data_IF_163130073520
#
_entry.id   IF_163130073520
#
_cell.length_a   1.000
_cell.length_b   1.000
_cell.length_c   1.000
_cell.angle_alpha   90.00
_cell.angle_beta   90.00
_cell.angle_gamma   90.00
#
_symmetry.space_group_name_H-M   'P 1'
#
loop_
_entity.id
_entity.type
_entity.pdbx_description
1 polymer ?
#
# COMPACT_ATOMS: atom_id res chain seq x y z
N UNK A 1 20.10 -12.94 24.17
CA UNK A 1 18.28 -12.52 24.48
C UNK A 1 18.47 -11.68 23.52
N UNK A 2 17.75 -11.45 22.77
CA UNK A 2 16.69 -11.81 21.49
C UNK A 2 16.79 -10.69 19.97
N UNK A 3 18.22 -10.91 19.14
CA UNK A 3 18.03 -10.33 18.25
C UNK A 3 16.54 -11.36 17.44
N UNK A 4 16.18 -11.85 17.29
CA UNK A 4 14.96 -12.57 16.96
C UNK A 4 13.80 -11.78 16.49
N UNK A 5 13.93 -9.99 17.21
CA UNK A 5 12.35 -9.36 17.48
C UNK A 5 12.73 -8.30 16.65
N UNK A 6 13.88 -7.65 15.89
CA UNK A 6 13.97 -6.45 15.33
C UNK A 6 14.26 -7.18 13.29
N UNK A 7 13.43 -6.59 12.77
CA UNK A 7 13.97 -6.69 11.43
C UNK A 7 14.88 -5.18 10.76
N UNK A 8 15.40 -5.19 10.20
CA UNK A 8 16.62 -4.16 9.86
C UNK A 8 15.60 -4.36 7.86
N UNK A 9 14.63 -2.82 8.26
CA UNK A 9 14.15 -2.97 6.34
C UNK A 9 15.44 -1.79 5.55
N UNK A 10 15.63 -2.41 4.40
CA UNK A 10 16.15 -1.15 3.48
C UNK A 10 14.73 -0.25 2.64
N UNK A 11 15.31 1.20 2.30
CA UNK A 11 14.23 1.61 2.14
C UNK A 11 15.02 2.81 0.92
N UNK A 12 14.31 3.65 0.52
CA UNK A 12 14.91 4.67 -0.14
C UNK A 12 14.22 6.04 0.21
N UNK A 13 14.69 6.97 -0.63
CA UNK A 13 13.48 8.39 -0.46
C UNK A 13 14.20 8.72 -1.53
N UNK A 14 12.93 8.68 -2.52
CA UNK A 14 12.76 9.74 -4.10
C UNK A 14 12.67 10.99 -3.89
N UNK A 15 12.71 12.31 -4.65
CA UNK A 15 12.27 13.55 -4.44
C UNK A 15 12.21 14.09 -5.53
N UNK A 16 12.21 15.33 -5.75
CA UNK A 16 13.07 16.87 -5.58
C UNK A 16 13.99 16.82 -5.34
N UNK A 17 15.21 17.79 -6.00
CA UNK A 17 16.77 18.44 -5.40
C UNK A 17 16.78 19.70 -6.19
N UNK A 18 16.68 20.59 -5.48
CA UNK A 18 17.18 21.78 -5.55
C UNK A 18 18.23 21.88 -7.09
N UNK A 19 19.31 20.67 -7.26
CA UNK A 19 20.40 20.80 -8.00
C UNK A 19 20.32 19.71 -9.35
N UNK A 20 19.25 19.14 -9.18
CA UNK A 20 19.21 17.62 -9.95
C UNK A 20 18.29 16.93 -10.49
N UNK A 21 17.15 17.78 -10.25
CA UNK A 21 15.55 17.51 -10.52
C UNK A 21 15.33 16.53 -9.66
N UNK A 22 13.97 15.56 -10.09
CA UNK A 22 13.63 14.44 -9.44
C UNK A 22 14.90 13.18 -9.31
N UNK A 23 14.75 12.36 -8.20
CA UNK A 23 16.22 11.52 -8.39
C UNK A 23 16.05 10.59 -6.60
N UNK A 24 16.62 9.32 -6.62
CA UNK A 24 17.00 9.29 -4.97
C UNK A 24 17.56 10.00 -4.80
N UNK A 25 17.08 10.28 -3.37
CA UNK A 25 18.10 11.25 -2.31
C UNK A 25 18.87 10.58 -1.42
N UNK A 26 18.21 9.36 -0.75
CA UNK A 26 18.73 8.53 0.12
C UNK A 26 18.93 7.35 -0.07
N UNK A 27 19.70 6.30 0.02
CA UNK A 27 19.15 5.16 0.19
C UNK A 27 20.17 4.14 0.63
N UNK A 28 19.40 3.00 1.62
CA UNK A 28 20.25 2.25 2.46
C UNK A 28 21.02 1.10 1.93
N UNK A 29 22.08 0.96 2.76
CA UNK A 29 23.63 0.20 2.15
C UNK A 29 23.44 -0.76 1.55
N UNK A 30 22.36 -1.37 1.76
CA UNK A 30 22.02 -2.98 1.02
C UNK A 30 21.00 -3.11 0.00
N UNK A 31 20.45 -1.84 -0.12
CA UNK A 31 19.88 -1.94 -1.73
C UNK A 31 20.37 -1.99 -2.63
N UNK A 32 19.86 -2.37 -3.93
CA UNK A 32 20.13 -2.52 -4.96
C UNK A 32 19.34 -1.75 -6.01
N UNK A 33 19.63 -0.15 -5.99
CA UNK A 33 18.84 0.77 -6.24
C UNK A 33 18.82 0.61 -7.86
N UNK A 34 19.56 0.71 -8.69
CA UNK A 34 19.02 0.72 -9.79
C UNK A 34 18.37 -0.92 -10.31
N UNK A 35 18.01 -1.41 -9.57
CA UNK A 35 16.85 -2.86 -10.13
C UNK A 35 15.96 -2.25 -9.24
N UNK A 36 15.14 -1.79 -8.29
CA UNK A 36 14.34 -1.04 -8.01
C UNK A 36 13.41 0.47 -9.01
N UNK A 37 15.14 1.37 -8.69
CA UNK A 37 14.67 1.95 -9.54
C UNK A 37 13.81 2.27 -11.18
N UNK A 38 14.19 1.40 -11.96
CA UNK A 38 13.63 1.09 -13.04
C UNK A 38 12.20 0.71 -12.89
N UNK A 39 12.08 -0.26 -11.76
CA UNK A 39 10.27 -0.58 -11.79
C UNK A 39 9.64 0.58 -10.87
N UNK A 40 10.20 1.32 -9.88
CA UNK A 40 9.41 2.42 -9.83
C UNK A 40 8.84 3.71 -10.20
N UNK A 41 10.40 4.11 -11.35
CA UNK A 41 9.70 4.66 -11.97
C UNK A 41 8.92 5.01 -13.09
N UNK A 42 8.56 3.72 -13.82
CA UNK A 42 7.26 3.33 -14.29
C UNK A 42 5.68 3.37 -13.28
N UNK A 43 6.08 3.22 -11.84
CA UNK A 43 4.76 3.29 -11.34
C UNK A 43 4.96 4.33 -10.53
N UNK A 44 5.53 5.02 -10.35
CA UNK A 44 5.30 6.69 -9.41
C UNK A 44 5.06 8.01 -10.34
N UNK A 45 5.36 7.63 -11.51
CA UNK A 45 4.99 8.93 -12.59
C UNK A 45 3.56 8.93 -12.82
N UNK A 46 2.45 7.90 -12.69
CA UNK A 46 1.23 8.01 -12.69
C UNK A 46 0.23 8.97 -11.59
N UNK A 47 1.21 9.66 -10.65
CA UNK A 47 0.56 10.16 -9.28
C UNK A 47 0.55 11.82 -9.58
N UNK A 48 0.06 12.21 -10.17
CA UNK A 48 -0.10 13.66 -11.02
C UNK A 48 -0.82 14.24 -9.79
N UNK A 49 0.34 15.14 -9.38
CA UNK A 49 0.14 16.47 -8.22
C UNK A 49 -1.53 16.72 -8.54
N UNK A 50 -2.70 16.82 -8.04
CA UNK A 50 -3.39 17.44 -8.51
C UNK A 50 -3.44 18.95 -7.45
N UNK A 51 -3.30 20.35 -8.38
CA UNK A 51 -3.63 21.19 -7.91
C UNK A 51 -5.31 21.78 -7.01
N UNK A 52 -5.01 21.74 -5.81
CA UNK A 52 -5.88 22.31 -5.29
C UNK A 52 -6.73 23.36 -5.62
N UNK A 53 -8.11 23.57 -5.12
CA UNK A 53 -8.68 25.23 -5.78
C UNK A 53 -7.42 26.15 -5.22
N UNK A 54 -6.76 26.07 -3.71
CA UNK A 54 -6.15 27.00 -3.50
C UNK A 54 -4.60 27.12 -3.84
N UNK A 55 -4.25 26.40 -4.97
CA UNK A 55 -2.81 26.13 -5.34
C UNK A 55 -2.27 25.14 -4.34
N UNK A 56 -2.60 24.85 -3.62
CA UNK A 56 -1.64 23.57 -2.42
C UNK A 56 -1.79 22.31 -3.21
N UNK A 57 -1.28 21.40 -3.35
CA UNK A 57 -0.91 19.37 -3.64
C UNK A 57 -1.34 18.74 -2.16
N UNK A 58 -2.19 18.42 -2.08
CA UNK A 58 -2.00 17.52 -1.36
C UNK A 58 -2.26 15.65 -2.13
N UNK A 59 -0.72 15.17 -2.35
CA UNK A 59 -0.68 13.69 -2.12
C UNK A 59 -0.69 13.01 -0.68
N UNK A 60 -0.95 12.69 -0.90
CA UNK A 60 -1.34 11.76 0.81
C UNK A 60 -1.64 10.07 0.50
N UNK A 61 -0.74 9.47 -0.21
CA UNK A 61 -1.44 7.85 -1.14
C UNK A 61 -0.38 6.87 -0.32
N UNK A 62 -0.79 5.73 -0.22
CA UNK A 62 0.20 4.59 -0.18
C UNK A 62 -0.04 3.44 -1.13
N UNK A 63 1.14 3.10 -1.75
CA UNK A 63 0.92 2.31 -2.58
C UNK A 63 1.67 1.16 -2.63
N UNK A 64 1.53 -0.45 -2.38
CA UNK A 64 1.98 -1.32 -1.74
C UNK A 64 2.05 -2.31 -3.58
N UNK A 65 3.63 -2.79 -3.59
CA UNK A 65 3.96 -3.57 -5.03
C UNK A 65 4.63 -4.71 -4.70
N UNK A 66 4.46 -5.75 -5.54
CA UNK A 66 5.14 -6.95 -5.40
C UNK A 66 6.96 -6.25 -5.92
N UNK A 67 7.99 -6.71 -5.31
CA UNK A 67 9.03 -5.92 -6.02
C UNK A 67 9.83 -7.21 -7.07
N UNK A 68 10.34 -6.87 -7.67
CA UNK A 68 10.91 -7.61 -9.00
C UNK A 68 11.76 -8.59 -8.99
N UNK A 69 12.19 -8.69 -7.75
CA UNK A 69 13.16 -9.44 -7.35
C UNK A 69 12.31 -10.32 -5.74
N UNK A 70 12.01 -11.40 -6.34
CA UNK A 70 11.78 -12.64 -5.20
C UNK A 70 11.45 -12.24 -3.99
N UNK A 71 9.96 -12.13 -3.41
CA UNK A 71 9.48 -12.75 -2.34
C UNK A 71 9.13 -11.80 -1.76
N UNK A 72 8.84 -10.08 -2.28
CA UNK A 72 9.67 -9.06 -1.32
C UNK A 72 8.41 -8.26 -1.99
N UNK A 73 7.88 -7.32 -0.94
CA UNK A 73 6.92 -6.03 -0.89
C UNK A 73 7.22 -4.53 -0.68
N UNK A 74 7.72 -3.76 -1.54
CA UNK A 74 7.25 -2.60 -1.07
C UNK A 74 5.72 -1.44 -0.88
N UNK A 75 6.12 -1.12 -0.04
CA UNK A 75 5.05 0.02 0.51
C UNK A 75 6.32 1.44 0.02
N UNK A 76 5.37 2.35 -0.33
CA UNK A 76 5.54 3.41 -0.91
C UNK A 76 4.61 4.56 -0.36
N UNK A 77 5.63 5.20 0.38
CA UNK A 77 4.56 6.28 1.04
C UNK A 77 4.41 7.46 0.59
N UNK A 78 3.57 7.99 -0.24
CA UNK A 78 3.82 9.60 -0.89
C UNK A 78 3.00 10.36 -0.26
N UNK A 79 4.16 11.80 -0.50
CA UNK A 79 3.07 12.65 0.49
C UNK A 79 4.27 14.29 -0.33
N UNK A 80 3.87 15.22 0.33
CA UNK A 80 4.45 16.59 -0.41
C UNK A 80 5.96 16.74 -0.36
N UNK A 81 6.59 16.66 -1.19
CA UNK A 81 8.00 16.87 -0.99
C UNK A 81 8.31 18.17 -0.70
N UNK A 82 9.58 18.80 -0.89
CA UNK A 82 10.14 20.11 -0.89
C UNK A 82 9.62 20.91 -1.60
N UNK A 83 9.52 21.86 -1.90
CA UNK A 83 8.99 23.20 -3.18
C UNK A 83 10.87 22.88 -3.97
N UNK A 84 10.16 22.52 -5.58
CA UNK A 84 11.53 22.95 -6.72
C UNK A 84 12.16 24.32 -6.69
N UNK A 85 13.05 24.68 -7.36
CA UNK A 85 13.37 25.91 -7.35
C UNK A 85 13.09 26.98 -7.95
N UNK A 86 11.45 26.19 -8.44
CA UNK A 86 10.84 27.12 -8.97
C UNK A 86 9.52 27.45 -8.28
N UNK A 87 9.45 27.22 -6.76
CA UNK A 87 8.60 27.56 -5.96
C UNK A 87 7.51 26.35 -6.61
N UNK A 88 7.36 25.26 -7.05
CA UNK A 88 6.34 24.17 -7.63
C UNK A 88 6.32 23.54 -6.63
N UNK A 89 5.12 22.78 -6.22
CA UNK A 89 5.42 21.85 -5.31
C UNK A 89 5.41 20.63 -5.92
N UNK A 90 6.12 19.66 -5.39
CA UNK A 90 6.98 18.50 -5.55
C UNK A 90 6.52 17.20 -4.96
N UNK A 91 6.47 16.17 -5.08
CA UNK A 91 6.22 14.39 -4.47
C UNK A 91 7.56 14.07 -4.09
N UNK A 92 7.51 13.64 -2.40
CA UNK A 92 8.55 12.77 -1.73
C UNK A 92 7.64 11.44 -1.91
N UNK A 93 8.31 10.77 -2.29
CA UNK A 93 8.56 9.38 -2.05
C UNK A 93 9.50 8.38 -0.99
N UNK A 94 9.00 7.51 0.18
CA UNK A 94 9.69 7.17 1.02
C UNK A 94 9.18 5.74 0.97
N UNK A 95 10.13 4.82 0.19
CA UNK A 95 9.95 3.16 0.00
C UNK A 95 10.88 2.67 0.97
N UNK A 96 9.54 1.50 1.40
CA UNK A 96 10.35 0.56 2.50
C UNK A 96 10.15 -0.87 1.37
N UNK A 97 11.36 -1.49 1.95
CA UNK A 97 11.21 -2.66 1.03
C UNK A 97 10.88 -4.40 2.19
N UNK A 98 9.99 -5.20 2.26
CA UNK A 98 9.21 -5.82 3.00
C UNK A 98 9.47 -7.16 2.77
N UNK A 99 10.02 -7.92 3.47
CA UNK A 99 10.15 -9.84 3.13
C UNK A 99 8.42 -10.24 3.38
N UNK A 100 7.94 -10.80 2.30
CA UNK A 100 6.74 -10.64 2.02
C UNK A 100 6.63 -11.78 2.91
N UNK A 101 7.44 -12.87 3.48
CA UNK A 101 7.20 -13.55 5.00
C UNK A 101 6.66 -13.26 5.85
N UNK A 102 7.44 -12.07 6.39
CA UNK A 102 7.28 -11.23 7.28
C UNK A 102 5.69 -10.70 7.24
N UNK A 103 5.18 -10.42 6.75
CA UNK A 103 3.40 -10.01 5.94
C UNK A 103 2.75 -11.39 6.02
N UNK A 104 3.25 -12.46 5.47
CA UNK A 104 2.17 -13.48 5.26
C UNK A 104 2.61 -14.56 6.75
N UNK A 105 3.57 -13.67 7.77
CA UNK A 105 3.43 -14.72 8.98
C UNK A 105 2.66 -14.02 9.78
N UNK A 106 2.20 -12.76 9.76
CA UNK A 106 1.84 -11.76 10.51
C UNK A 106 2.29 -11.18 11.25
N UNK A 107 3.96 -11.71 11.22
CA UNK A 107 4.26 -10.68 12.79
C UNK A 107 5.27 -9.37 12.10
N UNK A 108 4.94 -8.94 10.86
CA UNK A 108 4.73 -7.54 10.66
C UNK A 108 3.58 -7.11 10.02
N UNK A 109 2.99 -6.30 10.03
CA UNK A 109 1.88 -5.18 9.52
C UNK A 109 2.38 -3.78 8.72
N UNK A 110 1.76 -3.61 8.04
CA UNK A 110 2.44 -2.47 6.58
C UNK A 110 2.18 -0.93 7.98
N UNK A 111 1.25 -0.85 8.56
CA UNK A 111 1.21 -0.26 9.73
C UNK A 111 1.94 0.17 10.04
N UNK A 112 3.17 -0.81 10.51
CA UNK A 112 3.95 -0.63 11.56
C UNK A 112 4.81 -0.01 10.96
N UNK A 113 5.39 -0.66 10.10
CA UNK A 113 6.36 -0.14 8.45
C UNK A 113 6.64 1.32 7.96
N UNK A 114 4.71 1.61 8.04
CA UNK A 114 4.77 3.27 7.95
C UNK A 114 4.87 4.05 8.82
N UNK A 115 4.88 3.54 9.92
CA UNK A 115 4.59 4.12 11.36
C UNK A 115 6.30 4.77 11.58
N UNK A 116 6.87 3.31 11.30
CA UNK A 116 8.89 3.68 11.32
C UNK A 116 9.25 4.80 10.65
N UNK A 117 8.86 4.29 8.98
CA UNK A 117 9.48 5.27 8.36
C UNK A 117 8.89 6.87 8.40
N UNK A 118 7.76 7.31 8.79
CA UNK A 118 7.34 8.26 9.07
C UNK A 118 8.43 9.13 10.12
N UNK A 119 8.65 7.96 11.68
CA UNK A 119 9.56 8.50 12.63
C UNK A 119 10.75 8.20 11.76
N UNK A 120 11.29 7.66 10.78
CA UNK A 120 12.89 7.69 10.46
C UNK A 120 12.94 8.98 9.69
N UNK A 121 11.50 9.87 9.29
CA UNK A 121 11.44 11.16 8.27
C UNK A 121 11.41 12.20 9.51
N UNK A 122 10.65 11.73 10.13
CA UNK A 122 10.86 12.90 11.82
C UNK A 122 12.30 13.11 12.04
N UNK A 123 13.06 12.34 12.26
CA UNK A 123 14.39 12.48 12.61
C UNK A 123 15.50 12.48 11.98
N UNK A 124 15.13 12.74 10.61
CA UNK A 124 16.51 12.44 9.65
C UNK A 124 15.61 13.40 8.35
N UNK A 125 15.02 14.91 8.46
CA UNK A 125 14.65 15.56 7.47
C UNK A 125 15.56 15.72 6.46
N UNK A 126 16.58 15.45 6.47
CA UNK A 126 17.29 15.70 5.24
C UNK A 126 18.24 14.96 4.99
N UNK A 127 18.00 13.86 5.38
CA UNK A 127 18.51 12.45 4.49
C UNK A 127 19.33 12.23 3.50
N UNK A 128 20.23 11.96 3.23
CA UNK A 128 20.76 12.16 1.77
C UNK A 128 22.12 10.96 1.63
N UNK A 129 22.23 10.29 1.00
CA UNK A 129 23.60 9.68 0.21
C UNK A 129 23.24 8.44 0.79
N UNK A 130 24.06 7.34 1.18
CA UNK A 130 23.83 6.50 1.71
C UNK A 130 22.96 6.75 3.34
N UNK A 131 22.31 5.93 4.10
CA UNK A 131 21.73 5.89 4.86
C UNK A 131 21.04 4.32 5.90
N UNK A 132 21.22 3.96 7.08
CA UNK A 132 21.30 3.02 7.37
C UNK A 132 20.13 2.52 7.49
N UNK A 133 19.46 1.06 7.83
CA UNK A 133 18.11 0.41 7.29
C UNK A 133 17.32 0.74 8.47
N UNK A 134 16.00 0.94 8.14
CA UNK A 134 14.88 0.57 9.44
C UNK A 134 15.04 -0.14 10.09
N UNK A 135 15.00 -0.16 11.72
CA UNK A 135 14.69 -1.14 12.63
C UNK A 135 13.24 -0.89 13.03
N UNK A 136 12.33 -2.31 12.93
CA UNK A 136 11.14 -2.28 12.61
C UNK A 136 11.13 -3.71 13.59
N UNK A 137 10.31 -3.53 14.80
CA UNK A 137 10.03 -4.48 15.47
C UNK A 137 8.54 -5.49 15.24
N UNK A 138 9.06 -7.09 15.17
CA UNK A 138 8.10 -7.98 15.14
C UNK A 138 7.88 -8.60 16.20
N UNK A 139 6.70 -9.05 15.87
CA UNK A 139 5.52 -9.19 16.84
C UNK A 139 5.68 -10.79 17.30
N UNK A 140 5.92 -11.23 18.50
CA UNK A 140 6.02 -12.54 18.74
C UNK A 140 5.69 -13.42 17.85
N UNK A 141 5.80 -14.95 17.71
CA UNK A 141 5.35 -15.90 16.91
C UNK A 141 3.81 -16.40 17.26
N UNK A 142 3.76 -16.55 18.96
CA UNK A 142 2.82 -17.06 19.67
C UNK A 142 1.82 -15.47 19.83
N UNK A 143 1.99 -14.67 19.77
CA UNK A 143 0.79 -13.35 19.86
C UNK A 143 -0.05 -13.69 18.78
N UNK A 144 -1.20 -13.86 19.21
CA UNK A 144 -2.77 -14.42 18.07
C UNK A 144 -2.16 -12.75 17.57
N UNK A 145 -2.42 -13.60 15.70
CA UNK A 145 -2.37 -12.67 15.12
C UNK A 145 -3.78 -11.75 15.01
N UNK A 146 -3.80 -10.75 15.57
CA UNK A 146 -4.61 -9.66 14.88
C UNK A 146 -4.91 -9.55 13.21
N UNK A 147 -5.73 -10.64 12.98
CA UNK A 147 -6.00 -10.21 11.31
C UNK A 147 -6.13 -9.00 11.40
N UNK A 148 -5.43 -7.83 9.80
CA UNK A 148 -6.10 -7.15 9.51
C UNK A 148 -7.69 -7.01 9.88
N UNK A 149 -7.67 -7.90 10.21
CA UNK A 149 -9.54 -8.22 10.39
C UNK A 149 -10.38 -7.30 11.61
N UNK A 150 -9.49 -7.36 12.76
CA UNK A 150 -10.40 -5.78 13.67
C UNK A 150 -10.61 -4.71 13.26
N UNK A 151 -9.97 -4.19 12.54
CA UNK A 151 -9.25 -2.67 12.01
C UNK A 151 -10.91 -2.93 10.35
N UNK A 152 -10.80 -3.82 9.60
CA UNK A 152 -11.21 -4.05 8.46
C UNK A 152 -13.03 -3.72 8.87
N UNK A 153 -13.56 -4.31 9.73
CA UNK A 153 -14.61 -4.67 9.81
C UNK A 153 -15.23 -3.10 10.10
N UNK A 154 -14.74 -1.90 10.29
CA UNK A 154 -14.57 -0.83 10.86
C UNK A 154 -14.93 0.10 9.45
N UNK A 155 -14.29 -0.63 8.50
CA UNK A 155 -13.61 -0.55 7.06
C UNK A 155 -14.76 -0.43 6.39
N UNK A 156 -15.30 -1.92 5.75
CA UNK A 156 -15.60 -2.25 5.31
C UNK A 156 -16.68 -3.41 5.32
N UNK A 157 -17.90 -3.68 4.57
CA UNK A 157 -18.68 -4.78 4.56
C UNK A 157 -18.02 -5.97 4.48
N UNK A 158 -18.50 -6.87 4.77
CA UNK A 158 -18.06 -8.15 4.29
C UNK A 158 -18.31 -8.58 3.52
N UNK A 159 -19.62 -8.50 3.09
CA UNK A 159 -19.79 -8.65 1.17
C UNK A 159 -18.47 -8.05 0.44
N UNK A 160 -18.89 -7.20 0.68
CA UNK A 160 -17.66 -6.31 -0.03
C UNK A 160 -16.66 -7.09 -0.24
N UNK A 161 -15.61 -7.42 0.85
CA UNK A 161 -14.27 -7.93 1.20
C UNK A 161 -14.33 -9.48 0.36
N UNK A 162 -15.46 -10.58 0.38
CA UNK A 162 -16.01 -11.31 -0.40
C UNK A 162 -16.28 -11.32 -2.05
N UNK A 163 -16.70 -10.19 -2.20
CA UNK A 163 -16.44 -9.66 -3.93
C UNK A 163 -15.47 -9.59 -4.14
N UNK A 164 -14.21 -8.46 -3.41
CA UNK A 164 -13.32 -8.34 -4.06
C UNK A 164 -12.59 -9.83 -4.05
N UNK A 165 -12.39 -10.97 -2.51
CA UNK A 165 -12.23 -11.90 -3.08
C UNK A 165 -12.15 -13.14 -4.11
N UNK A 166 -13.65 -12.90 -4.34
CA UNK A 166 -14.32 -14.03 -5.66
C UNK A 166 -13.62 -13.13 -6.61
N UNK A 167 -13.16 -11.54 -7.37
CA UNK A 167 -12.77 -11.66 -8.33
C UNK A 167 -11.02 -11.77 -8.33
N UNK A 168 -10.41 -11.41 -7.24
CA UNK A 168 -8.71 -11.94 -7.45
C UNK A 168 -9.18 -13.34 -7.81
N UNK A 169 -9.74 -14.25 -6.80
CA UNK A 169 -9.44 -15.37 -6.99
C UNK A 169 -9.64 -15.73 -8.39
N UNK A 170 -10.94 -15.54 -9.20
CA UNK A 170 -11.55 -15.66 -10.67
C UNK A 170 -11.21 -15.21 -11.49
N UNK A 171 -10.10 -14.17 -11.62
CA UNK A 171 -9.41 -13.36 -12.80
C UNK A 171 -7.95 -12.44 -12.04
N UNK A 172 -7.14 -13.14 -12.70
CA UNK A 172 -5.30 -12.85 -12.00
C UNK A 172 -5.23 -11.60 -12.46
N UNK A 173 -6.56 -11.12 -13.90
CA UNK A 173 -6.10 -9.77 -14.90
C UNK A 173 -6.95 -8.50 -13.79
N UNK A 174 -8.27 -9.33 -13.26
CA UNK A 174 -9.04 -8.42 -12.83
C UNK A 174 -8.98 -7.06 -12.02
N UNK A 175 -9.28 -6.32 -12.25
CA UNK A 175 -9.34 -4.98 -11.76
C UNK A 175 -10.19 -4.37 -10.53
N UNK A 176 -9.72 -4.07 -9.68
CA UNK A 176 -11.15 -3.52 -8.69
C UNK A 176 -11.05 -2.21 -7.94
N UNK A 177 -11.73 -1.13 -8.20
CA UNK A 177 -11.78 0.05 -7.59
C UNK A 177 -12.53 0.22 -6.43
N UNK A 178 -12.38 0.57 -5.25
CA UNK A 178 -12.90 0.38 -3.64
C UNK A 178 -13.74 2.18 -3.51
N UNK A 179 -15.01 2.34 -4.26
CA UNK A 179 -15.01 3.66 -3.82
C UNK A 179 -15.63 3.63 -2.06
N UNK A 180 -14.81 5.16 -1.70
CA UNK A 180 -15.66 5.37 -0.23
C UNK A 180 -15.38 6.63 -0.07
N UNK A 181 -16.55 6.87 -0.19
CA UNK A 181 -16.94 8.60 -0.49
C UNK A 181 -16.86 8.99 0.14
N UNK A 182 -16.17 10.68 0.56
CA UNK A 182 -16.47 11.37 1.42
C UNK A 182 -14.97 10.69 2.91
N UNK A 183 -14.44 10.01 2.55
CA UNK A 183 -13.15 8.98 3.66
C UNK A 183 -11.95 10.43 3.35
N UNK A 184 -11.94 10.35 4.56
CA UNK A 184 -10.26 10.51 4.91
C UNK A 184 -8.88 9.87 4.09
N UNK A 185 -7.96 10.22 3.83
CA UNK A 185 -7.02 9.72 3.28
C UNK A 185 -6.35 8.68 4.53
N UNK A 186 -6.11 8.82 5.82
CA UNK A 186 -6.06 7.96 6.75
C UNK A 186 -6.84 6.65 6.57
N UNK A 187 -8.34 6.66 6.49
CA UNK A 187 -9.24 5.72 6.04
C UNK A 187 -8.69 4.80 5.13
N UNK A 188 -8.21 5.20 4.17
CA UNK A 188 -8.39 5.05 2.67
C UNK A 188 -6.71 4.10 2.86
N UNK A 189 -6.21 4.86 3.38
CA UNK A 189 -4.47 4.03 3.73
C UNK A 189 -4.88 2.86 4.51
N UNK A 190 -5.63 2.72 5.95
CA UNK A 190 -5.71 1.89 6.61
C UNK A 190 -6.49 0.66 5.94
N UNK A 191 -7.92 0.77 5.26
CA UNK A 191 -8.53 0.06 4.03
C UNK A 191 -7.19 -0.60 3.37
N UNK A 192 -6.49 -0.43 2.76
CA UNK A 192 -5.55 -0.32 1.29
C UNK A 192 -4.68 -1.50 2.30
N UNK A 193 -4.25 -1.21 3.44
CA UNK A 193 -3.47 -2.32 3.71
C UNK A 193 -3.95 -3.43 5.05
N UNK A 194 -5.53 -3.24 5.19
CA UNK A 194 -6.21 -4.47 5.79
C UNK A 194 -6.54 -5.56 4.40
N UNK A 195 -6.81 -4.48 3.46
CA UNK A 195 -7.16 -5.61 2.26
C UNK A 195 -6.35 -6.32 1.91
N UNK A 196 -5.05 -5.49 1.42
CA UNK A 196 -3.60 -6.30 1.24
C UNK A 196 -3.00 -7.66 2.53
N UNK A 197 -3.21 -6.82 3.78
CA UNK A 197 -2.63 -8.23 4.36
C UNK A 197 -3.59 -9.24 4.17
N UNK A 198 -4.75 -9.12 4.36
CA UNK A 198 -5.70 -10.08 4.30
C UNK A 198 -6.13 -11.28 3.15
N UNK A 199 -6.04 -10.23 2.46
CA UNK A 199 -6.07 -11.22 0.79
C UNK A 199 -5.23 -11.61 0.56
N UNK A 200 -3.87 -11.66 0.95
CA UNK A 200 -2.22 -12.16 0.39
C UNK A 200 -1.78 -13.24 1.61
N UNK A 201 -2.25 -12.90 3.00
CA UNK A 201 -2.01 -13.50 4.11
C UNK A 201 -1.71 -15.41 3.76
N UNK A 202 -2.45 -15.62 3.00
CA UNK A 202 -2.28 -17.03 3.19
C UNK A 202 -2.03 -17.84 1.78
N UNK A 203 -1.22 -16.72 0.66
CA UNK A 203 -0.73 -17.14 -0.40
C UNK A 203 -1.98 -17.04 -1.25
N UNK A 204 -2.99 -17.56 -1.25
CA UNK A 204 -3.94 -17.93 -2.53
C UNK A 204 -3.87 -16.92 -3.59
N UNK A 205 -4.32 -15.59 -2.92
CA UNK A 205 -4.32 -14.42 -4.00
C UNK A 205 -2.76 -14.19 -4.09
N UNK A 206 -1.84 -13.96 -4.62
CA UNK A 206 -0.67 -13.84 -5.48
C UNK A 206 -0.27 -11.89 -4.94
N UNK A 207 0.39 -11.48 -4.08
CA UNK A 207 0.56 -10.41 -4.14
C UNK A 207 0.71 -9.13 -5.61
N UNK A 208 -0.06 -7.89 -5.27
CA UNK A 208 -0.88 -7.36 -6.58
C UNK A 208 -0.70 -5.37 -6.70
N UNK A 209 -0.12 -4.59 -7.42
CA UNK A 209 -0.22 -3.44 -6.98
C UNK A 209 -1.37 -2.70 -6.78
N UNK A 210 -1.06 -2.04 -5.39
CA UNK A 210 -2.82 -1.56 -4.98
C UNK A 210 -2.27 0.19 -4.62
N UNK A 211 -3.03 0.50 -4.51
CA UNK A 211 -3.02 2.03 -4.11
C UNK A 211 -4.18 2.74 -3.22
N UNK A 212 -3.59 3.67 -2.14
CA UNK A 212 -4.79 3.96 -1.50
C UNK A 212 -5.50 5.35 -1.77
N UNK A 213 -5.07 5.95 -2.68
CA UNK A 213 -5.51 7.24 -3.19
C UNK A 213 -5.39 6.98 -5.09
N UNK A 214 -6.80 7.29 -5.28
CA UNK A 214 -6.26 6.90 -7.22
C UNK A 214 -6.90 8.62 -7.42
N UNK A 215 -6.38 9.22 -8.35
CA UNK A 215 -7.02 10.61 -8.53
C UNK A 215 -7.07 10.47 -9.77
N UNK A 216 -6.83 9.40 -11.10
CA UNK A 216 -7.85 9.62 -12.22
C UNK A 216 -7.46 7.82 -12.64
N UNK A 217 -8.27 6.93 -13.14
CA UNK A 217 -8.11 5.31 -13.55
C UNK A 217 -6.94 5.18 -14.79
N UNK A 218 -7.10 6.41 -15.54
CA UNK A 218 -5.79 6.44 -16.95
C UNK A 218 -4.75 5.96 -16.28
N UNK A 219 -4.46 7.37 -14.88
CA UNK A 219 -2.93 6.50 -14.73
C UNK A 219 -2.52 5.71 -14.21
N UNK A 220 -3.62 4.52 -13.94
CA UNK A 220 -3.23 3.50 -12.94
C UNK A 220 -3.57 2.19 -13.81
N UNK A 221 -3.34 2.16 -14.60
CA UNK A 221 -3.43 0.94 -15.73
C UNK A 221 -2.09 -0.14 -14.94
N UNK A 222 -1.45 0.28 -13.56
CA UNK A 222 -0.41 -1.03 -13.50
C UNK A 222 -1.29 -1.38 -12.30
N UNK A 223 -2.28 -0.41 -11.32
CA UNK A 223 -2.99 -1.27 -10.63
C UNK A 223 -3.85 -2.38 -10.57
N UNK A 224 -3.96 -3.14 -9.88
CA UNK A 224 -5.56 -4.30 -9.61
C UNK A 224 -6.19 -3.53 -8.37
N UNK A 225 -5.65 -2.98 -7.43
CA UNK A 225 -6.68 -2.73 -6.36
C UNK A 225 -6.70 -1.01 -6.30
N UNK A 226 -7.84 -0.14 -6.84
CA UNK A 226 -7.43 1.50 -6.25
C UNK A 226 -8.74 1.78 -5.05
N UNK A 227 -8.52 2.60 -4.11
CA UNK A 227 -9.26 2.91 -3.18
C UNK A 227 -9.05 4.77 -3.89
N UNK A 228 -10.58 5.33 -3.87
CA UNK A 228 -10.83 6.79 -4.30
C UNK A 228 -12.17 7.14 -3.51
N UNK A 229 -11.82 8.20 -2.62
CA UNK A 229 -13.02 9.34 -2.11
C UNK A 229 -13.66 9.83 -3.13
N UNK A 230 -13.39 9.80 -4.41
CA UNK A 230 -14.31 10.26 -5.57
C UNK A 230 -15.01 9.55 -6.81
N UNK A 231 -16.11 9.57 -7.30
CA UNK A 231 -16.98 9.09 -8.11
C UNK A 231 -15.68 9.60 -9.34
N UNK A 232 -14.77 8.38 -9.84
CA UNK A 232 -13.88 7.95 -10.49
C UNK A 232 -14.80 7.28 -11.95
N UNK A 233 -15.20 8.23 -12.32
CA UNK A 233 -15.57 6.91 -14.10
C UNK A 233 -14.40 6.30 -14.32
N UNK A 234 -15.31 5.01 -13.92
CA UNK A 234 -14.86 3.18 -14.33
C UNK A 234 -14.85 3.22 -15.89
N UNK A 235 -14.21 3.53 -16.42
CA UNK A 235 -13.87 2.65 -17.79
C UNK A 235 -14.00 1.08 -17.58
N UNK A 236 -14.65 0.29 -18.62
CA UNK A 236 -14.65 -1.27 -18.79
C UNK A 236 -14.41 -1.89 -17.80
N UNK A 237 -12.42 -1.49 -17.65
CA UNK A 237 -11.67 -2.26 -17.56
C UNK A 237 -11.69 -2.78 -15.76
N UNK A 238 -12.11 -2.12 -15.15
CA UNK A 238 -12.33 -1.44 -13.67
C UNK A 238 -13.89 -2.07 -13.40
N UNK A 239 -13.89 -3.18 -12.43
CA UNK A 239 -14.74 -3.15 -11.81
C UNK A 239 -15.17 -2.03 -10.32
N UNK A 240 -16.35 -1.54 -10.48
CA UNK A 240 -16.78 -0.48 -9.39
C UNK A 240 -16.97 -1.63 -8.00
N UNK A 241 -16.55 -1.08 -6.80
CA UNK A 241 -16.79 -1.74 -5.96
C UNK A 241 -17.38 -0.17 -4.52
N UNK A 242 -18.71 0.08 -4.13
CA UNK A 242 -18.87 1.32 -3.53
C UNK A 242 -19.09 0.28 -1.68
N UNK A 243 -18.19 0.81 -1.51
CA UNK A 243 -17.92 -0.30 -0.02
C UNK A 243 -19.10 0.81 1.30
N UNK A 244 -19.67 1.60 0.66
CA UNK A 244 -20.80 2.03 1.95
C UNK A 244 -21.91 1.54 1.65
N UNK A 245 -22.19 0.71 0.92
CA UNK A 245 -23.22 -0.04 0.04
C UNK A 245 -23.09 -1.56 0.79
N UNK A 246 -24.29 -2.21 0.93
CA UNK A 246 -24.24 -3.56 1.08
C UNK A 246 -24.30 -4.92 0.03
N UNK A 247 -23.53 -4.59 -1.17
CA UNK A 247 -23.63 -5.42 -2.39
C UNK A 247 -23.84 -6.57 -1.96
N UNK A 248 -24.47 -7.97 -2.70
CA UNK A 248 -24.98 -8.69 -2.36
C UNK A 248 -23.58 -9.88 -2.71
N UNK A 249 -23.03 -10.38 -1.77
CA UNK A 249 -21.60 -11.08 -2.26
C UNK A 249 -22.03 -12.00 -3.70
N UNK A 250 -21.11 -11.69 -4.06
CA UNK A 250 -20.54 -12.57 -5.33
C UNK A 250 -20.94 -14.51 -4.64
N UNK A 251 -21.78 -14.99 -5.63
CA UNK A 251 -21.69 -16.52 -4.91
C UNK A 251 -20.09 -17.01 -4.68
N UNK A 252 -19.28 -17.61 -3.62
CA UNK A 252 -18.51 -18.11 -3.32
C UNK A 252 -18.23 -18.80 -4.64
N UNK A 253 -16.62 -18.87 -5.08
CA UNK A 253 -16.34 -19.84 -6.03
C UNK A 253 -16.46 -21.05 -5.58
N UNK A 254 -17.31 -21.92 -5.88
CA UNK A 254 -16.85 -23.35 -5.66
C UNK A 254 -15.75 -24.17 -4.89
N UNK A 255 -16.11 -24.10 -3.97
CA UNK A 255 -14.67 -24.94 -3.26
C UNK A 255 -14.44 -24.17 -2.02
N UNK A 256 -13.87 -25.18 -1.39
CA UNK A 256 -13.36 -24.58 0.14
C UNK A 256 -11.91 -23.94 0.04
N UNK A 257 -12.11 -22.70 -0.60
CA UNK A 257 -10.94 -21.93 -0.37
C UNK A 257 -10.59 -21.36 1.15
N UNK A 258 -9.30 -21.16 1.43
CA UNK A 258 -9.22 -21.03 2.50
C UNK A 258 -9.27 -19.35 3.10
N UNK A 259 -9.39 -18.79 2.51
CA UNK A 259 -9.55 -17.48 1.86
C UNK A 259 -11.10 -17.30 2.72
N UNK A 260 -11.94 -17.77 2.41
CA UNK A 260 -13.43 -17.02 2.64
C UNK A 260 -13.34 -18.12 4.41
N UNK A 261 -12.59 -18.93 5.14
CA UNK A 261 -12.70 -19.13 6.53
C UNK A 261 -12.03 -17.71 7.25
N UNK A 262 -10.88 -17.50 6.78
CA UNK A 262 -9.72 -16.49 6.74
C UNK A 262 -11.20 -15.30 7.28
N UNK A 263 -11.49 -14.53 6.31
CA UNK A 263 -12.53 -13.64 5.96
C UNK A 263 -13.49 -13.37 7.10
N UNK A 264 -14.45 -15.12 7.41
CA UNK A 264 -15.31 -14.74 7.94
C UNK A 264 -14.79 -15.07 9.96
N UNK A 265 -13.34 -15.23 9.97
CA UNK A 265 -12.84 -15.40 11.32
C UNK A 265 -12.90 -13.67 11.49
N UNK A 266 -12.02 -13.03 10.25
CA UNK A 266 -11.59 -11.66 10.64
C UNK A 266 -13.16 -10.81 10.59
N UNK A 267 -14.02 -11.28 10.76
CA UNK A 267 -15.75 -10.51 10.79
C UNK A 267 -16.46 -11.24 11.63
N UNK A 268 -15.54 -12.21 12.53
CA UNK A 268 -16.20 -13.27 13.37
C UNK A 268 -16.02 -12.48 15.08
N UNK A 269 -14.22 -12.21 14.76
CA UNK A 269 -13.92 -11.81 16.28
C UNK A 269 -14.59 -10.53 16.86
N UNK A 270 -14.82 -10.16 17.79
CA UNK A 270 -15.85 -9.37 18.19
C UNK A 270 -15.11 -8.46 19.35
#
# INVERSE_FOLDING_TARGET
MDDDTTLALEHWIYGASHEKGYGVKAESHGLNGPLYMRYLENHLTPVRVEKTANGGTLIDARMVHPAPANDEVLLSILGRGVADEYNRPTIANHTVVIPSSALRSGRLALADVEAAAIDYDRRYPKAAGRIDAIPVRLRPPDEPRDPAGVGIRRLITKAAVDTLASRFLGDRQGRMLVLCRGSTNQYRNELLYCLVELLHAGGEIPLFPAISDAPTLSAMNHFRLAISSRGVRADGSWTLLDASIDEPALPPVRGKNPLYGRIAEAFAAA
#
